data_IF_104739390465
#
_entry.id   IF_104739390465
#
_cell.length_a   1.000
_cell.length_b   1.000
_cell.length_c   1.000
_cell.angle_alpha   90.00
_cell.angle_beta   90.00
_cell.angle_gamma   90.00
#
_symmetry.space_group_name_H-M   'P 1'
#
loop_
_entity.id
_entity.type
_entity.pdbx_description
1 polymer ?
#
# COMPACT_ATOMS: atom_id res chain seq x y z
N UNK A 1 -5.55 44.42 31.83
CA UNK A 1 -6.12 43.38 32.18
C UNK A 1 -6.90 43.09 30.84
N UNK A 2 -7.37 43.55 30.14
CA UNK A 2 -8.12 42.87 29.22
C UNK A 2 -7.43 43.13 27.75
N UNK A 3 -6.35 43.93 27.92
CA UNK A 3 -5.74 43.86 26.54
C UNK A 3 -4.78 42.48 27.01
N UNK A 4 -4.20 41.98 27.52
CA UNK A 4 -3.36 40.93 27.80
C UNK A 4 -4.24 39.47 27.46
N UNK A 5 -5.82 39.49 28.37
CA UNK A 5 -6.58 38.29 27.85
C UNK A 5 -7.20 38.50 26.53
N UNK A 6 -6.88 39.48 25.33
CA UNK A 6 -7.31 40.00 24.53
C UNK A 6 -6.62 39.22 23.50
N UNK A 7 -5.17 39.56 23.86
CA UNK A 7 -4.19 38.96 23.43
C UNK A 7 -3.73 37.33 23.35
N UNK A 8 -4.10 36.83 24.44
CA UNK A 8 -3.81 35.53 24.87
C UNK A 8 -4.63 34.59 24.53
N UNK A 9 -6.21 35.12 24.09
CA UNK A 9 -7.12 34.53 23.57
C UNK A 9 -7.04 34.44 21.90
N UNK A 10 -6.54 35.33 21.33
CA UNK A 10 -6.23 35.65 19.77
C UNK A 10 -5.15 34.70 19.38
N UNK A 11 -4.10 34.29 19.92
CA UNK A 11 -3.07 33.57 20.19
C UNK A 11 -3.39 32.14 20.85
N UNK A 12 -4.54 31.94 21.43
CA UNK A 12 -5.03 30.42 21.80
C UNK A 12 -5.62 29.90 20.68
N UNK A 13 -6.53 31.21 20.34
CA UNK A 13 -7.59 30.36 19.13
C UNK A 13 -6.47 30.57 17.95
N UNK A 14 -5.86 31.10 17.40
CA UNK A 14 -4.74 30.77 16.32
C UNK A 14 -4.15 29.33 16.66
N UNK A 15 -3.12 28.74 18.12
CA UNK A 15 -3.04 27.85 18.28
C UNK A 15 -3.84 26.51 18.06
N UNK A 16 -4.94 26.51 18.30
CA UNK A 16 -5.96 25.44 18.46
C UNK A 16 -6.34 25.63 16.96
N UNK A 17 -6.33 26.57 16.87
CA UNK A 17 -6.41 26.23 14.88
C UNK A 17 -5.90 25.58 14.09
N UNK A 18 -4.60 26.09 14.31
CA UNK A 18 -3.67 25.41 13.19
C UNK A 18 -3.26 24.21 13.69
N UNK A 19 -3.28 23.62 15.11
CA UNK A 19 -2.82 22.34 15.87
C UNK A 19 -3.78 21.54 15.57
N UNK A 20 -4.94 21.54 15.95
CA UNK A 20 -6.06 20.84 15.67
C UNK A 20 -6.37 19.54 14.78
N UNK A 21 -6.21 20.13 13.27
CA UNK A 21 -6.41 19.15 12.03
C UNK A 21 -5.01 18.26 12.23
N UNK A 22 -4.08 18.57 12.70
CA UNK A 22 -3.05 17.49 12.86
C UNK A 22 -3.30 16.43 13.68
N UNK A 23 -3.79 17.24 14.83
CA UNK A 23 -4.20 16.26 16.49
C UNK A 23 -4.96 15.51 16.02
N UNK A 24 -6.16 16.17 15.36
CA UNK A 24 -7.11 14.87 15.80
C UNK A 24 -6.69 13.94 14.06
N UNK A 25 -6.20 14.22 12.97
CA UNK A 25 -6.17 13.36 11.69
C UNK A 25 -4.88 12.33 12.07
N UNK A 26 -3.76 13.06 12.98
CA UNK A 26 -2.56 12.51 13.23
C UNK A 26 -2.34 11.62 13.81
N UNK A 27 -2.29 12.51 15.28
CA UNK A 27 -1.74 11.96 16.88
C UNK A 27 -3.12 11.44 17.50
N UNK A 28 -4.05 11.73 17.45
CA UNK A 28 -4.64 10.79 17.85
C UNK A 28 -5.09 9.68 17.51
N UNK A 29 -5.26 9.20 15.60
CA UNK A 29 -5.24 7.92 16.08
C UNK A 29 -3.74 6.90 15.67
N UNK A 30 -2.71 7.67 15.77
CA UNK A 30 -1.13 7.24 15.89
C UNK A 30 -1.06 6.52 17.83
N UNK A 31 -1.93 7.57 18.64
CA UNK A 31 -1.90 6.98 20.18
C UNK A 31 -2.95 5.95 20.26
N UNK A 32 -4.04 6.22 19.40
CA UNK A 32 -5.21 5.01 19.82
C UNK A 32 -4.61 3.65 18.99
N UNK A 33 -3.98 4.10 17.75
CA UNK A 33 -3.45 2.61 17.25
C UNK A 33 -2.09 2.35 18.15
N UNK A 34 -1.16 2.95 18.49
CA UNK A 34 -0.45 2.49 19.83
C UNK A 34 -1.03 1.84 20.74
N UNK A 35 -1.80 1.88 21.30
CA UNK A 35 -2.21 1.16 22.53
C UNK A 35 -3.20 -0.08 21.92
N UNK A 36 -3.87 -0.33 20.62
CA UNK A 36 -4.44 -0.84 20.01
C UNK A 36 -3.53 -2.41 19.99
N UNK A 37 -2.50 -1.78 19.14
CA UNK A 37 -1.42 -2.72 19.02
C UNK A 37 -0.98 -3.11 19.96
N UNK A 38 -0.13 -2.87 20.98
CA UNK A 38 0.52 -2.73 21.94
C UNK A 38 -0.31 -4.05 22.46
N UNK A 39 -1.88 -3.56 22.84
CA UNK A 39 -3.00 -4.67 23.66
C UNK A 39 -2.88 -5.65 22.81
N UNK A 40 -3.29 -5.79 21.73
CA UNK A 40 -2.65 -6.86 20.34
C UNK A 40 -1.31 -7.90 20.83
N UNK A 41 -0.58 -6.97 21.12
CA UNK A 41 1.11 -7.61 21.01
C UNK A 41 0.57 -8.51 22.23
N UNK A 42 0.29 -7.86 23.64
CA UNK A 42 0.18 -8.80 24.88
C UNK A 42 -0.74 -9.82 24.95
N UNK A 43 -2.35 -9.83 24.01
CA UNK A 43 -2.87 -10.56 24.02
C UNK A 43 -2.41 -12.05 23.12
N UNK A 44 -1.67 -11.41 22.35
CA UNK A 44 -1.57 -12.40 21.20
C UNK A 44 -0.67 -13.73 21.68
N UNK A 45 -1.73 -14.91 21.75
CA UNK A 45 -1.20 -16.31 21.98
C UNK A 45 -0.73 -17.12 20.27
N UNK A 46 0.95 -17.34 20.89
CA UNK A 46 1.59 -17.80 19.56
C UNK A 46 0.70 -18.94 18.91
N UNK A 47 0.33 -19.05 17.98
CA UNK A 47 0.10 -19.86 16.80
C UNK A 47 0.52 -21.85 16.85
N UNK A 48 -0.31 -22.78 17.27
CA UNK A 48 0.63 -23.79 17.59
C UNK A 48 1.36 -24.16 16.14
N UNK A 49 2.80 -24.92 16.58
CA UNK A 49 3.39 -25.25 15.56
C UNK A 49 2.51 -26.06 14.64
N UNK A 50 2.94 -26.42 13.37
CA UNK A 50 2.50 -26.89 11.94
C UNK A 50 2.40 -28.96 12.01
N UNK A 51 1.56 -29.58 12.40
CA UNK A 51 1.55 -31.36 12.61
C UNK A 51 1.67 -31.93 11.50
N UNK A 52 1.32 -31.18 10.66
CA UNK A 52 1.01 -31.57 9.12
C UNK A 52 1.18 -30.42 8.23
N UNK A 53 1.61 -30.33 7.34
CA UNK A 53 1.93 -29.23 6.08
C UNK A 53 0.80 -29.45 4.90
N UNK A 54 -0.20 -28.68 4.60
CA UNK A 54 -1.01 -29.03 4.05
C UNK A 54 -0.89 -28.83 2.08
N UNK A 55 -0.82 -29.08 1.26
CA UNK A 55 -0.68 -28.71 -0.31
C UNK A 55 -1.10 -27.19 -0.57
N UNK A 56 0.62 -26.57 -0.88
CA UNK A 56 0.00 -24.74 -1.07
C UNK A 56 0.41 -24.76 -2.54
N UNK A 57 -0.14 -23.80 -3.41
CA UNK A 57 -0.12 -23.62 -4.75
C UNK A 57 0.33 -22.25 -4.39
N UNK A 58 1.41 -21.94 -5.13
CA UNK A 58 2.35 -20.24 -5.03
C UNK A 58 2.17 -20.26 -6.07
N UNK A 59 1.81 -18.85 -6.72
CA UNK A 59 1.31 -18.00 -7.94
C UNK A 59 2.46 -17.06 -7.97
N UNK A 60 3.05 -17.18 -9.07
CA UNK A 60 4.50 -15.94 -9.48
C UNK A 60 3.91 -16.07 -10.88
N UNK A 61 3.24 -14.28 -11.19
CA UNK A 61 3.34 -13.78 -12.82
C UNK A 61 4.60 -13.52 -12.64
N UNK A 62 4.98 -13.47 -13.99
CA UNK A 62 6.33 -13.27 -14.51
C UNK A 62 6.24 -12.24 -15.53
N UNK A 63 6.58 -10.73 -15.55
CA UNK A 63 6.53 -10.29 -16.44
C UNK A 63 8.29 -9.37 -16.43
N UNK A 64 8.73 -9.44 -17.53
CA UNK A 64 10.03 -9.29 -17.76
C UNK A 64 11.15 -9.14 -16.65
N UNK A 65 10.95 -10.30 -15.98
CA UNK A 65 11.67 -10.29 -15.11
C UNK A 65 13.26 -11.33 -14.78
N UNK A 66 13.80 -11.08 -16.27
CA UNK A 66 15.34 -12.27 -15.78
C UNK A 66 15.97 -11.34 -15.04
N UNK A 67 16.29 -10.43 -14.54
CA UNK A 67 16.90 -9.81 -13.69
C UNK A 67 16.73 -10.37 -11.99
N UNK A 68 15.50 -11.02 -11.73
CA UNK A 68 14.94 -10.85 -10.55
C UNK A 68 14.60 -12.59 -10.14
N UNK A 69 14.05 -12.94 -11.73
CA UNK A 69 13.20 -14.33 -11.31
C UNK A 69 14.22 -15.43 -10.19
N UNK A 70 15.50 -15.25 -10.61
CA UNK A 70 16.50 -16.64 -10.43
C UNK A 70 16.47 -16.51 -8.81
N UNK A 71 16.43 -15.26 -8.19
CA UNK A 71 16.76 -14.51 -6.79
C UNK A 71 15.05 -15.14 -5.93
N UNK A 72 14.08 -14.61 -6.84
CA UNK A 72 12.56 -14.93 -6.42
C UNK A 72 12.75 -16.43 -5.73
N UNK A 73 13.01 -17.28 -7.21
CA UNK A 73 12.59 -18.91 -7.20
C UNK A 73 14.20 -19.32 -6.06
N UNK A 74 15.22 -18.97 -6.38
CA UNK A 74 15.81 -19.05 -4.86
C UNK A 74 15.38 -19.16 -3.47
N UNK A 75 14.92 -18.03 -3.47
CA UNK A 75 13.59 -17.73 -1.75
C UNK A 75 12.75 -18.52 -1.77
N UNK A 76 12.29 -18.85 -2.40
CA UNK A 76 11.13 -19.88 -2.48
C UNK A 76 11.49 -21.23 -2.27
N UNK A 77 12.80 -21.86 -2.78
CA UNK A 77 13.56 -22.53 -2.23
C UNK A 77 14.22 -23.19 -1.20
N UNK A 78 14.53 -21.84 -0.52
CA UNK A 78 15.11 -21.48 0.84
C UNK A 78 13.72 -21.62 1.87
N UNK A 79 12.87 -21.16 1.82
CA UNK A 79 11.42 -21.33 2.40
C UNK A 79 11.60 -23.02 3.34
N UNK A 80 10.99 -22.62 4.77
CA UNK A 80 10.84 -23.72 5.22
C UNK A 80 10.02 -24.13 5.54
N UNK A 81 9.25 -24.35 4.04
CA UNK A 81 7.96 -24.87 3.63
C UNK A 81 8.35 -26.37 3.13
N UNK A 82 7.72 -27.60 3.26
CA UNK A 82 7.83 -28.78 2.34
C UNK A 82 7.99 -28.94 0.89
N UNK A 83 9.20 -29.37 -0.02
CA UNK A 83 8.76 -29.02 -0.85
C UNK A 83 8.20 -29.95 -1.59
N UNK A 84 7.35 -31.13 -1.06
CA UNK A 84 6.61 -31.62 -2.00
C UNK A 84 4.89 -31.24 -1.81
N UNK A 85 4.89 -30.34 -0.88
CA UNK A 85 3.71 -29.72 -0.57
C UNK A 85 3.45 -28.40 -1.36
N UNK A 86 4.34 -27.91 -2.12
CA UNK A 86 4.48 -26.59 -2.03
C UNK A 86 4.32 -26.87 -4.08
N UNK A 87 3.97 -26.63 -4.83
CA UNK A 87 3.55 -26.24 -5.59
C UNK A 87 3.81 -25.24 -6.84
N UNK A 88 4.63 -24.47 -7.49
CA UNK A 88 4.77 -23.43 -7.88
C UNK A 88 4.23 -22.69 -9.43
N UNK A 89 3.40 -22.03 -9.59
CA UNK A 89 3.01 -21.82 -10.76
C UNK A 89 3.91 -20.56 -11.37
N UNK A 90 4.64 -20.88 -12.05
CA UNK A 90 5.05 -19.32 -12.92
C UNK A 90 4.29 -19.27 -14.44
N UNK A 91 3.88 -17.84 -14.06
CA UNK A 91 3.10 -17.59 -15.57
C UNK A 91 3.35 -16.36 -16.41
N UNK A 92 3.87 -16.74 -17.44
CA UNK A 92 4.45 -15.65 -18.65
C UNK A 92 3.08 -14.81 -18.62
N UNK A 93 3.36 -13.52 -18.07
CA UNK A 93 2.65 -12.55 -18.38
C UNK A 93 3.32 -11.88 -19.67
N UNK A 94 3.29 -12.13 -20.68
CA UNK A 94 4.21 -12.14 -22.21
C UNK A 94 5.13 -11.19 -22.19
N UNK A 95 6.39 -11.80 -21.63
CA UNK A 95 7.64 -11.29 -21.06
C UNK A 95 8.66 -11.11 -23.00
N UNK A 96 9.12 -10.57 -22.94
CA UNK A 96 10.19 -10.18 -24.13
C UNK A 96 11.56 -10.39 -23.85
N UNK A 97 11.65 -10.26 -22.89
CA UNK A 97 13.43 -11.05 -21.81
C UNK A 97 13.86 -12.36 -21.85
N UNK A 98 14.61 -12.53 -21.29
CA UNK A 98 15.16 -14.00 -21.02
C UNK A 98 14.84 -14.88 -20.32
N UNK A 99 13.16 -14.25 -18.96
CA UNK A 99 12.48 -15.02 -18.17
C UNK A 99 12.54 -16.64 -18.23
N UNK A 100 12.11 -17.35 -19.42
CA UNK A 100 12.08 -18.24 -19.51
C UNK A 100 13.58 -19.16 -19.37
N UNK A 101 14.42 -18.65 -20.13
CA UNK A 101 15.79 -19.53 -20.06
C UNK A 101 16.24 -19.14 -18.65
N UNK A 102 15.48 -18.47 -17.85
CA UNK A 102 16.14 -18.44 -16.48
C UNK A 102 15.55 -19.61 -15.69
N UNK A 103 14.27 -19.49 -15.86
CA UNK A 103 13.40 -20.38 -15.32
C UNK A 103 13.91 -21.94 -15.84
N UNK A 104 14.69 -22.18 -16.88
CA UNK A 104 14.80 -23.51 -17.85
C UNK A 104 15.85 -23.97 -16.46
N UNK A 105 17.00 -22.93 -16.67
CA UNK A 105 18.27 -23.27 -15.76
C UNK A 105 17.94 -23.57 -14.59
N UNK A 106 17.35 -23.01 -14.23
CA UNK A 106 16.92 -22.41 -12.55
C UNK A 106 16.53 -24.27 -12.67
N UNK A 107 15.41 -24.85 -12.95
CA UNK A 107 14.80 -26.05 -12.93
C UNK A 107 15.38 -27.09 -13.53
N UNK A 108 16.83 -27.47 -13.99
CA UNK A 108 17.51 -28.15 -14.34
C UNK A 108 18.51 -28.28 -13.32
N UNK A 109 18.61 -27.22 -12.82
CA UNK A 109 19.49 -27.26 -11.48
C UNK A 109 19.34 -27.18 -10.04
N UNK A 110 17.60 -27.27 -10.44
CA UNK A 110 16.66 -27.97 -9.03
C UNK A 110 15.37 -29.17 -9.50
N UNK A 111 15.72 -30.27 -9.95
CA UNK A 111 14.70 -30.94 -9.87
C UNK A 111 13.90 -31.69 -9.35
N UNK A 112 14.27 -31.13 -8.04
CA UNK A 112 13.14 -31.56 -6.76
C UNK A 112 12.12 -30.21 -5.94
N UNK A 113 12.40 -29.21 -7.12
CA UNK A 113 11.75 -28.21 -7.14
C UNK A 113 10.28 -28.66 -8.21
N UNK A 114 8.60 -28.30 -7.81
CA UNK A 114 7.73 -28.62 -8.68
C UNK A 114 7.36 -27.57 -8.96
N UNK A 115 8.42 -26.79 -10.02
CA UNK A 115 8.19 -25.75 -10.98
C UNK A 115 6.97 -25.92 -12.15
N UNK A 116 6.31 -25.02 -12.73
CA UNK A 116 5.12 -25.18 -13.55
C UNK A 116 5.04 -24.14 -14.74
N UNK A 117 5.69 -24.02 -15.64
CA UNK A 117 5.79 -22.61 -16.54
C UNK A 117 4.72 -22.46 -17.64
N UNK A 118 3.54 -21.71 -17.63
CA UNK A 118 2.67 -21.18 -18.26
C UNK A 118 2.08 -19.92 -19.22
N UNK A 119 1.50 -19.51 -20.19
CA UNK A 119 2.05 -18.83 -20.89
C UNK A 119 0.22 -17.91 -20.52
N UNK A 120 0.85 -17.00 -20.46
CA UNK A 120 -0.76 -16.30 -20.19
C UNK A 120 -0.85 -14.82 -21.33
N UNK A 121 -1.79 -14.64 -21.71
CA UNK A 121 -2.27 -13.11 -22.52
C UNK A 121 -1.56 -12.20 -21.15
N UNK A 122 -1.14 -10.81 -22.06
CA UNK A 122 -0.66 -9.96 -21.29
C UNK A 122 -1.92 -9.24 -20.33
N UNK A 123 -1.24 -9.00 -19.28
CA UNK A 123 -2.21 -8.32 -18.18
C UNK A 123 -2.38 -9.65 -16.72
N UNK A 124 -1.84 -8.95 -15.91
CA UNK A 124 -0.94 -9.33 -14.56
C UNK A 124 -2.97 -10.30 -14.00
N UNK A 125 -3.85 -9.45 -13.93
CA UNK A 125 -4.87 -10.31 -13.26
C UNK A 125 -5.27 -11.42 -14.23
N UNK A 126 -4.91 -11.45 -15.74
CA UNK A 126 -5.35 -12.72 -16.42
C UNK A 126 -4.14 -14.07 -16.41
N UNK A 127 -3.14 -13.99 -16.02
CA UNK A 127 -1.97 -14.90 -15.54
C UNK A 127 -2.84 -14.97 -14.25
N UNK A 128 -2.92 -14.18 -12.89
CA UNK A 128 -3.42 -15.31 -11.75
C UNK A 128 -4.78 -15.86 -11.88
N UNK A 129 -5.67 -15.46 -13.05
CA UNK A 129 -7.20 -16.21 -12.85
C UNK A 129 -6.37 -17.29 -13.78
N UNK A 130 -5.31 -17.33 -14.61
CA UNK A 130 -5.36 -18.59 -15.37
C UNK A 130 -4.59 -19.29 -14.52
N UNK A 131 -3.41 -19.21 -13.46
CA UNK A 131 -3.21 -20.10 -12.50
C UNK A 131 -4.29 -20.50 -11.33
N UNK A 132 -5.00 -19.69 -10.80
CA UNK A 132 -5.91 -20.28 -10.18
C UNK A 132 -7.01 -21.50 -10.77
N UNK A 133 -6.89 -21.81 -12.04
CA UNK A 133 -7.58 -22.90 -12.76
C UNK A 133 -6.79 -24.10 -12.65
N UNK A 134 -5.82 -24.13 -12.23
CA UNK A 134 -4.67 -24.99 -12.18
C UNK A 134 -4.54 -25.33 -10.99
N UNK A 135 -4.52 -24.49 -10.23
CA UNK A 135 -4.22 -24.42 -8.66
C UNK A 135 -4.77 -26.01 -8.00
N UNK A 136 -4.07 -26.46 -7.47
CA UNK A 136 -4.67 -28.05 -6.51
C UNK A 136 -4.71 -27.42 -4.97
N UNK A 137 -3.88 -26.78 -4.67
CA UNK A 137 -3.48 -26.40 -3.11
C UNK A 137 -4.49 -26.41 -1.96
N UNK A 138 -4.86 -26.30 -1.21
CA UNK A 138 -5.83 -25.83 0.45
C UNK A 138 -5.09 -24.32 0.04
N UNK A 139 -4.70 -24.21 0.24
CA UNK A 139 -3.81 -22.65 0.27
C UNK A 139 -3.52 -21.93 -1.12
N UNK A 140 -4.00 -20.91 -1.78
CA UNK A 140 -3.58 -20.09 -2.61
C UNK A 140 -2.33 -18.95 -2.40
N UNK A 141 -1.44 -18.94 -2.61
CA UNK A 141 -0.89 -17.54 -2.51
C UNK A 141 -0.03 -17.17 -3.94
N UNK A 142 0.35 -15.82 -3.53
CA UNK A 142 0.84 -15.24 -4.66
C UNK A 142 2.01 -13.87 -4.26
N UNK A 143 2.63 -14.24 -5.52
CA UNK A 143 3.83 -13.18 -5.12
C UNK A 143 4.64 -12.81 -6.03
N UNK A 144 4.96 -11.61 -6.30
CA UNK A 144 5.56 -10.97 -7.77
C UNK A 144 7.01 -11.31 -7.58
N UNK A 145 7.13 -11.54 -9.22
CA UNK A 145 8.51 -12.26 -9.30
C UNK A 145 9.77 -11.34 -9.13
N UNK A 146 9.62 -10.06 -8.44
CA UNK A 146 10.70 -8.69 -8.59
C UNK A 146 10.82 -9.10 -7.15
N UNK A 147 10.79 -9.83 -6.12
CA UNK A 147 10.79 -10.27 -4.39
C UNK A 147 11.31 -10.95 -4.10
N UNK A 148 12.05 -11.00 -2.72
CA UNK A 148 12.36 -12.30 -2.28
C UNK A 148 11.70 -12.56 -0.68
N UNK A 149 11.06 -13.42 -1.10
CA UNK A 149 10.20 -14.21 0.47
C UNK A 149 11.54 -14.66 1.37
N UNK A 150 10.84 -14.27 2.57
CA UNK A 150 11.63 -14.50 3.90
C UNK A 150 11.18 -16.08 4.06
N UNK A 151 11.97 -16.99 4.74
CA UNK A 151 12.40 -18.31 4.53
C UNK A 151 11.10 -18.74 5.73
N UNK A 152 10.34 -18.06 6.83
CA UNK A 152 9.21 -18.56 7.46
C UNK A 152 8.35 -18.29 6.94
N UNK A 153 7.74 -17.21 5.56
CA UNK A 153 7.16 -16.38 5.28
C UNK A 153 5.35 -17.61 4.82
N UNK A 154 6.27 -18.68 4.33
CA UNK A 154 4.79 -20.02 4.12
C UNK A 154 4.24 -20.63 4.98
N UNK A 155 4.94 -20.88 5.56
CA UNK A 155 4.70 -21.37 6.94
C UNK A 155 4.24 -20.92 7.93
N UNK A 156 4.21 -19.30 8.37
CA UNK A 156 3.75 -18.57 9.28
C UNK A 156 2.18 -18.17 8.49
N UNK A 157 2.44 -18.06 7.30
CA UNK A 157 0.72 -18.12 6.96
C UNK A 157 0.08 -19.26 6.77
N UNK A 158 0.51 -20.12 6.75
CA UNK A 158 -0.24 -21.92 6.83
C UNK A 158 -0.79 -22.35 7.80
N UNK A 159 0.29 -21.86 8.98
CA UNK A 159 0.14 -21.94 10.51
C UNK A 159 -1.18 -21.07 11.01
N UNK A 160 -1.46 -19.40 10.31
CA UNK A 160 -2.16 -18.78 10.98
C UNK A 160 -3.85 -19.51 10.20
N UNK A 161 -3.81 -19.81 8.84
CA UNK A 161 -5.16 -20.57 8.98
C UNK A 161 -5.12 -21.93 9.28
N UNK A 162 -4.16 -22.38 9.78
CA UNK A 162 -4.57 -23.52 10.36
C UNK A 162 -4.76 -23.51 11.77
N UNK A 163 -4.56 -22.63 12.49
CA UNK A 163 -5.04 -22.00 13.64
C UNK A 163 -6.28 -21.26 13.76
N UNK A 164 -6.20 -20.89 12.67
CA UNK A 164 -8.05 -20.02 12.47
C UNK A 164 -8.61 -20.39 11.40
N UNK A 165 -9.78 -21.27 11.96
CA UNK A 165 -10.82 -21.38 10.43
C UNK A 165 -11.33 -20.22 10.10
N UNK A 166 -11.76 -19.26 11.08
CA UNK A 166 -12.42 -18.21 10.60
C UNK A 166 -11.47 -17.33 9.47
N UNK A 167 -10.36 -17.23 9.04
CA UNK A 167 -9.59 -16.85 8.23
C UNK A 167 -9.36 -17.52 7.18
N UNK A 168 -10.18 -16.64 6.13
CA UNK A 168 -10.51 -16.61 4.57
C UNK A 168 -9.04 -16.36 3.33
N UNK A 169 -8.74 -14.98 3.83
CA UNK A 169 -7.35 -14.52 3.27
C UNK A 169 -6.65 -13.39 4.07
N UNK A 170 -5.74 -13.76 3.73
CA UNK A 170 -4.64 -13.05 4.42
C UNK A 170 -3.70 -12.07 3.53
N UNK A 171 -3.14 -11.18 4.18
CA UNK A 171 -2.07 -10.45 3.36
C UNK A 171 -0.44 -10.31 4.27
N UNK A 172 -0.04 -10.62 3.76
CA UNK A 172 1.57 -10.60 4.30
C UNK A 172 2.29 -8.96 5.02
N UNK A 173 3.37 -9.33 5.36
CA UNK A 173 4.18 -7.61 5.37
C UNK A 173 5.18 -7.64 3.96
N UNK A 174 4.95 -6.68 3.34
CA UNK A 174 5.47 -6.10 2.95
C UNK A 174 6.69 -5.14 3.44
N UNK A 175 7.93 -4.98 3.14
CA UNK A 175 9.28 -4.43 3.54
C UNK A 175 10.46 -4.14 2.47
N UNK A 176 11.10 -3.24 2.01
CA UNK A 176 11.82 -2.97 1.05
C UNK A 176 13.36 -4.30 1.59
N UNK A 177 14.07 -4.69 0.89
CA UNK A 177 15.34 -5.21 1.10
C UNK A 177 15.73 -4.64 1.70
N UNK A 178 16.46 -4.97 3.51
CA UNK A 178 17.54 -4.40 3.54
C UNK A 178 18.54 -4.78 3.59
N UNK A 179 19.83 -5.65 2.64
CA UNK A 179 20.46 -6.25 2.25
C UNK A 179 20.81 -5.17 0.98
N UNK A 180 19.92 -5.12 0.45
CA UNK A 180 20.16 -4.14 -0.98
C UNK A 180 20.86 -2.55 -0.50
N UNK A 181 19.70 -1.94 0.55
CA UNK A 181 19.98 -0.85 0.78
C UNK A 181 21.34 -0.73 1.75
N UNK A 182 21.66 -1.79 2.10
CA UNK A 182 23.37 -1.35 2.85
C UNK A 182 24.02 -2.09 1.77
N UNK A 183 24.06 -2.55 0.41
CA UNK A 183 24.88 -2.59 -0.61
C UNK A 183 24.90 -1.49 -1.42
N UNK A 184 23.92 -0.44 -1.13
CA UNK A 184 23.71 0.74 -2.02
C UNK A 184 24.95 1.67 -1.55
N UNK A 185 25.73 2.32 -2.31
CA UNK A 185 26.99 2.53 -2.39
C UNK A 185 26.90 4.30 -2.49
N UNK A 186 25.44 4.90 -2.81
CA UNK A 186 25.42 6.69 -2.94
C UNK A 186 24.79 6.66 -1.46
N UNK A 187 25.23 7.01 -0.17
CA UNK A 187 24.83 7.59 0.80
C UNK A 187 23.31 8.60 0.57
N UNK A 188 23.09 9.09 -0.22
CA UNK A 188 21.57 10.23 -0.21
C UNK A 188 20.62 8.85 -1.28
N UNK A 189 21.30 8.33 -1.95
CA UNK A 189 20.20 7.13 -2.18
C UNK A 189 19.81 5.93 -0.78
N UNK A 190 20.85 5.49 -0.16
CA UNK A 190 20.74 5.08 0.86
C UNK A 190 20.04 5.63 1.87
N UNK A 191 19.94 6.57 2.05
CA UNK A 191 19.54 7.46 3.34
C UNK A 191 17.90 7.50 2.56
N UNK A 192 17.74 7.89 1.54
CA UNK A 192 16.47 7.90 0.89
C UNK A 192 15.68 6.58 1.03
N UNK A 193 16.28 5.19 0.46
CA UNK A 193 15.74 3.88 0.63
C UNK A 193 15.53 3.33 2.03
N UNK A 194 16.09 3.65 2.94
CA UNK A 194 16.13 3.43 4.57
C UNK A 194 14.59 4.43 4.66
N UNK A 195 14.76 5.28 4.38
CA UNK A 195 13.67 6.00 4.68
C UNK A 195 12.12 5.61 4.17
N UNK A 196 12.02 5.21 2.85
CA UNK A 196 11.06 4.22 2.23
C UNK A 196 11.42 3.07 2.91
N UNK A 197 12.02 2.34 3.94
CA UNK A 197 11.68 0.82 4.66
C UNK A 197 11.04 1.56 5.69
N UNK A 198 11.11 2.60 5.93
CA UNK A 198 10.38 2.58 7.28
C UNK A 198 9.02 3.30 7.34
N UNK A 199 9.09 3.51 6.12
CA UNK A 199 8.00 4.72 5.89
C UNK A 199 7.00 2.88 5.06
N UNK A 200 7.46 1.87 4.79
CA UNK A 200 7.06 0.78 4.35
C UNK A 200 6.47 0.01 5.55
N UNK A 201 7.15 -0.12 6.88
CA UNK A 201 7.26 -1.03 7.75
C UNK A 201 5.98 -0.20 8.63
N UNK A 202 5.75 1.15 8.74
CA UNK A 202 4.94 1.87 9.15
C UNK A 202 3.05 1.69 8.31
N UNK A 203 3.31 1.49 7.10
CA UNK A 203 2.14 1.42 5.97
C UNK A 203 2.14 -0.11 6.09
N UNK A 204 2.73 -0.72 5.62
CA UNK A 204 2.33 -2.36 5.25
C UNK A 204 2.85 -3.36 6.73
N UNK A 205 3.32 -2.58 7.63
CA UNK A 205 3.10 -3.93 9.37
C UNK A 205 2.46 -3.39 9.94
N UNK A 206 2.86 -2.36 10.61
CA UNK A 206 1.64 -1.31 11.63
C UNK A 206 0.43 -1.08 11.13
N UNK A 207 0.46 -0.09 10.18
CA UNK A 207 -0.86 0.26 9.46
C UNK A 207 -1.51 -0.80 9.35
N UNK A 208 -1.31 -1.95 8.61
CA UNK A 208 -1.94 -2.56 8.25
C UNK A 208 -2.56 -3.50 9.71
N UNK A 209 -2.03 -3.73 10.22
CA UNK A 209 -2.15 -5.00 11.83
C UNK A 209 -3.14 -3.80 12.43
N UNK A 210 -3.03 -2.12 12.41
CA UNK A 210 -4.42 -1.55 12.69
C UNK A 210 -5.92 -1.65 12.32
N UNK A 211 -5.28 -1.38 10.93
CA UNK A 211 -6.45 -1.52 9.85
C UNK A 211 -7.19 -3.38 10.43
N UNK A 212 -6.18 -4.39 10.61
CA UNK A 212 -7.08 -5.48 10.73
C UNK A 212 -7.75 -5.42 12.27
N UNK A 213 -7.12 -4.97 12.94
CA UNK A 213 -7.94 -5.03 14.24
C UNK A 213 -9.35 -4.30 14.54
N UNK A 214 -9.19 -3.40 13.74
CA UNK A 214 -10.97 -2.43 13.26
C UNK A 214 -11.38 -3.31 11.97
N UNK A 215 -11.10 -4.24 11.52
CA UNK A 215 -11.62 -4.63 10.29
C UNK A 215 -11.49 -3.90 9.29
N UNK A 216 -10.64 -3.22 8.95
CA UNK A 216 -11.12 -2.38 7.95
C UNK A 216 -9.72 -2.27 7.35
N UNK A 217 -8.80 -3.41 6.82
CA UNK A 217 -8.05 -3.45 5.25
C UNK A 217 -8.86 -3.42 4.25
N UNK A 218 -8.49 -2.39 3.39
CA UNK A 218 -9.23 -2.12 2.21
C UNK A 218 -8.49 -2.90 0.91
N UNK A 219 -7.37 -3.24 1.11
CA UNK A 219 -6.52 -3.64 0.19
C UNK A 219 -5.03 -4.80 0.40
N UNK A 220 -5.49 -6.05 0.15
CA UNK A 220 -4.20 -6.97 0.31
C UNK A 220 -3.20 -6.07 -0.78
N UNK A 221 -2.32 -6.62 -0.01
CA UNK A 221 -0.95 -6.50 -1.31
C UNK A 221 -0.90 -7.39 -2.50
N UNK A 222 -0.57 -6.67 -3.19
CA UNK A 222 -1.01 -7.50 -4.43
C UNK A 222 0.52 -8.13 -4.86
N UNK A 223 1.70 -7.95 -4.22
CA UNK A 223 2.84 -8.28 -4.14
C UNK A 223 2.93 -9.45 -3.19
N UNK A 224 1.98 -9.73 -2.12
CA UNK A 224 1.85 -10.90 -1.53
C UNK A 224 0.68 -11.34 -0.46
N UNK A 225 -0.20 -11.87 -0.71
CA UNK A 225 -1.69 -12.06 -0.60
C UNK A 225 -1.41 -13.60 -0.45
N UNK A 226 -2.70 -14.85 0.76
CA UNK A 226 -2.64 -15.82 0.59
C UNK A 226 -4.43 -15.95 0.90
N UNK A 227 -5.00 -16.84 0.09
CA UNK A 227 -6.43 -17.63 0.61
C UNK A 227 -6.36 -18.90 0.31
N UNK A 228 -7.85 -19.05 1.16
CA UNK A 228 -8.24 -20.90 0.90
C UNK A 228 -8.91 -20.52 -0.37
N UNK A 229 -8.30 -21.45 -1.07
CA UNK A 229 -8.59 -21.79 -2.36
C UNK A 229 -10.65 -21.78 -2.21
N UNK A 230 -11.27 -22.49 -1.79
CA UNK A 230 -12.15 -22.26 -1.60
C UNK A 230 -13.06 -20.82 -1.41
N UNK A 231 -12.57 -19.91 -0.93
CA UNK A 231 -12.68 -18.30 -0.95
C UNK A 231 -12.20 -17.75 -2.05
N UNK A 232 -11.05 -17.78 -3.08
CA UNK A 232 -10.78 -17.07 -4.11
C UNK A 232 -12.00 -17.47 -5.08
N UNK A 233 -12.11 -19.21 -5.09
CA UNK A 233 -12.77 -19.25 -6.11
C UNK A 233 -14.87 -19.04 -5.98
N UNK A 234 -14.99 -18.17 -4.80
CA UNK A 234 -16.45 -18.05 -4.72
C UNK A 234 -16.40 -16.65 -5.01
N UNK A 235 -15.16 -15.91 -5.49
CA UNK A 235 -15.30 -14.31 -5.44
C UNK A 235 -15.18 -14.44 -7.31
N UNK A 236 -15.63 -13.22 -7.90
CA UNK A 236 -15.51 -13.00 -9.28
C UNK A 236 -14.07 -12.50 -10.00
N UNK A 237 -12.64 -13.94 -9.37
CA UNK A 237 -11.71 -13.81 -9.51
C UNK A 237 -10.94 -12.30 -10.10
N UNK A 238 -9.94 -12.15 -10.43
CA UNK A 238 -9.12 -11.28 -10.73
C UNK A 238 -9.54 -10.01 -11.99
N UNK A 239 -9.90 -8.65 -11.74
CA UNK A 239 -10.59 -8.12 -12.75
C UNK A 239 -9.36 -7.88 -13.63
N UNK A 240 -10.02 -8.10 -14.53
CA UNK A 240 -8.87 -7.52 -16.06
C UNK A 240 -9.13 -6.15 -16.64
N UNK A 241 -10.04 -5.35 -16.18
CA UNK A 241 -10.60 -4.06 -16.55
C UNK A 241 -9.69 -3.00 -15.86
N UNK A 242 -9.10 -3.17 -14.83
CA UNK A 242 -8.49 -2.47 -13.40
C UNK A 242 -6.89 -2.57 -13.43
N UNK A 243 -5.70 -2.23 -12.94
CA UNK A 243 -4.76 -1.88 -12.47
C UNK A 243 -4.28 -2.11 -11.20
N UNK A 244 -5.40 -2.34 -10.59
CA UNK A 244 -5.39 -2.99 -8.99
C UNK A 244 -6.54 -3.89 -8.42
N UNK A 245 -5.96 -5.07 -9.24
CA UNK A 245 -6.50 -6.30 -8.83
C UNK A 245 -6.67 -6.34 -7.60
N UNK A 246 -5.80 -6.80 -6.92
CA UNK A 246 -5.57 -7.15 -5.50
C UNK A 246 -6.23 -6.15 -4.66
N UNK A 247 -6.70 -4.62 -5.38
CA UNK A 247 -7.94 -3.86 -4.18
C UNK A 247 -9.26 -4.61 -4.57
N UNK A 248 -9.20 -4.54 -6.26
CA UNK A 248 -10.64 -4.93 -6.42
C UNK A 248 -11.18 -6.69 -5.61
N UNK A 249 -10.14 -7.62 -5.91
CA UNK A 249 -10.75 -8.71 -5.32
C UNK A 249 -10.61 -8.54 -3.67
N UNK A 250 -9.94 -7.42 -2.73
CA UNK A 250 -9.96 -7.58 -1.41
C UNK A 250 -11.88 -6.56 -1.39
N UNK A 251 -12.43 -6.05 -2.49
CA UNK A 251 -13.61 -5.18 -2.22
C UNK A 251 -14.07 -6.57 -2.41
N UNK A 252 -14.18 -7.22 -3.13
CA UNK A 252 -15.15 -8.76 -3.31
C UNK A 252 -15.32 -8.98 -2.01
N UNK A 253 -13.94 -9.65 -1.85
CA UNK A 253 -14.39 -10.23 -0.53
C UNK A 253 -15.10 -9.72 0.72
N UNK A 254 -15.30 -8.61 0.69
CA UNK A 254 -15.36 -8.24 1.89
C UNK A 254 -16.85 -7.97 1.77
N UNK A 255 -16.99 -7.30 0.15
CA UNK A 255 -19.05 -6.63 0.14
C UNK A 255 -19.79 -7.96 -0.38
N UNK A 256 -18.82 -9.08 -1.32
CA UNK A 256 -19.35 -10.13 -1.55
C UNK A 256 -19.78 -11.28 -0.89
N UNK A 257 -18.63 -11.24 -0.25
CA UNK A 257 -18.50 -12.88 0.86
C UNK A 257 -18.44 -12.25 2.32
N UNK A 258 -18.66 -10.99 2.95
CA UNK A 258 -18.84 -10.59 3.82
C UNK A 258 -17.07 -10.95 4.85
N UNK A 259 -16.54 -11.75 4.33
CA UNK A 259 -15.43 -12.22 5.09
C UNK A 259 -14.29 -10.65 5.62
N UNK A 260 -13.85 -11.32 6.21
CA UNK A 260 -12.45 -10.58 7.32
C UNK A 260 -11.34 -10.84 6.24
N UNK A 261 -10.59 -9.88 6.30
CA UNK A 261 -9.13 -9.91 5.78
C UNK A 261 -8.32 -9.46 6.90
N UNK A 262 -7.10 -10.40 7.14
CA UNK A 262 -6.30 -10.46 8.29
C UNK A 262 -4.78 -9.89 7.68
N UNK A 263 -4.33 -10.16 8.78
CA UNK A 263 -2.64 -9.88 8.23
C UNK A 263 -1.69 -10.98 9.33
N UNK A 264 -0.68 -11.35 7.69
CA UNK A 264 0.09 -11.84 8.86
C UNK A 264 1.44 -11.48 8.96
N UNK A 265 1.93 -10.62 10.15
CA UNK A 265 2.76 -9.93 10.46
C UNK A 265 4.26 -10.50 10.22
N UNK A 266 4.12 -11.65 10.52
CA UNK A 266 5.31 -12.69 10.27
C UNK A 266 6.08 -13.41 8.96
N UNK A 267 4.68 -12.84 8.21
CA UNK A 267 5.22 -13.58 7.14
C UNK A 267 5.32 -11.98 5.74
N UNK A 268 6.94 -12.26 5.83
CA UNK A 268 7.34 -11.37 4.80
C UNK A 268 7.51 -10.99 3.94
N UNK A 269 7.88 -10.64 2.50
CA UNK A 269 8.31 -10.38 1.53
C UNK A 269 8.65 -9.12 1.06
N UNK A 270 9.94 -9.24 1.06
CA UNK A 270 10.72 -8.26 0.27
C UNK A 270 11.23 -7.86 -0.91
N UNK A 271 10.81 -6.18 -1.38
CA UNK A 271 10.87 -5.99 -3.01
C UNK A 271 11.69 -5.07 -2.72
N UNK A 272 12.21 -4.67 -3.73
CA UNK A 272 13.23 -3.84 -4.42
C UNK A 272 13.16 -2.35 -3.55
N UNK A 273 14.37 -1.69 -2.94
CA UNK A 273 14.11 -0.40 -2.61
C UNK A 273 14.33 0.24 -4.05
N UNK A 274 13.07 1.64 -3.81
CA UNK A 274 13.12 2.33 -4.86
C UNK A 274 14.19 3.06 -5.42
N UNK A 275 14.66 3.32 -6.76
CA UNK A 275 15.67 4.05 -7.28
C UNK A 275 15.86 5.43 -7.22
N UNK A 276 14.77 5.98 -7.69
CA UNK A 276 15.08 7.50 -7.39
C UNK A 276 13.57 8.05 -7.83
N UNK A 277 13.11 9.47 -7.20
CA UNK A 277 11.78 10.04 -6.69
C UNK A 277 10.89 9.87 -8.33
N UNK A 278 11.36 9.53 -9.23
CA UNK A 278 10.36 9.71 -10.36
C UNK A 278 9.86 8.62 -10.26
N UNK A 279 10.57 7.40 -9.81
CA UNK A 279 9.65 5.90 -9.68
C UNK A 279 8.71 5.98 -8.56
N UNK A 280 9.02 6.70 -7.82
CA UNK A 280 8.38 6.53 -6.40
C UNK A 280 7.15 7.41 -6.72
N UNK A 281 7.27 8.52 -7.58
CA UNK A 281 5.98 9.34 -7.49
C UNK A 281 5.03 8.59 -8.77
N UNK A 282 5.53 7.72 -9.23
CA UNK A 282 4.89 6.66 -10.53
C UNK A 282 4.03 5.78 -9.58
N UNK A 283 4.40 5.47 -8.52
CA UNK A 283 4.16 4.37 -7.98
C UNK A 283 2.90 4.86 -7.15
N UNK A 284 3.61 5.44 -6.57
CA UNK A 284 2.09 6.25 -5.75
C UNK A 284 1.19 6.94 -6.10
N UNK A 285 1.28 7.20 -7.30
CA UNK A 285 0.15 7.76 -7.90
C UNK A 285 -1.04 6.75 -8.81
N UNK A 286 0.11 5.59 -9.18
CA UNK A 286 -0.91 4.25 -9.97
C UNK A 286 -1.26 3.93 -8.35
N UNK A 287 -0.94 3.64 -7.30
CA UNK A 287 -1.52 3.32 -6.78
C UNK A 287 -3.17 4.07 -6.08
N UNK A 288 -2.80 5.18 -5.99
CA UNK A 288 -3.89 6.21 -5.71
C UNK A 288 -5.09 6.69 -6.45
N UNK A 289 -4.59 6.16 -7.97
CA UNK A 289 -5.36 6.14 -8.96
C UNK A 289 -6.23 4.56 -8.95
N UNK A 290 -5.73 3.45 -9.07
CA UNK A 290 -6.28 2.22 -8.96
C UNK A 290 -6.95 1.95 -8.01
N UNK A 291 -6.83 2.54 -6.57
CA UNK A 291 -7.58 2.30 -5.24
C UNK A 291 -8.89 3.05 -5.37
N UNK A 292 -9.01 4.22 -6.02
CA UNK A 292 -9.80 5.57 -6.78
C UNK A 292 -10.76 4.79 -7.75
N UNK A 293 -10.62 4.05 -8.67
CA UNK A 293 -11.07 3.30 -9.56
C UNK A 293 -11.88 2.38 -9.15
N UNK A 294 -11.20 1.28 -8.26
CA UNK A 294 -11.87 0.11 -7.85
C UNK A 294 -13.08 0.89 -6.41
N UNK A 295 -12.69 1.68 -5.71
CA UNK A 295 -13.63 1.85 -4.70
C UNK A 295 -15.34 2.94 -6.16
N UNK A 296 -15.00 3.18 -7.09
CA UNK A 296 -15.77 3.64 -8.03
C UNK A 296 -17.10 2.67 -8.22
N UNK A 297 -16.20 1.79 -8.60
CA UNK A 297 -16.61 0.37 -9.46
C UNK A 297 -17.75 -0.40 -8.50
N UNK A 298 -16.94 -0.35 -7.19
CA UNK A 298 -17.97 -0.99 -5.89
C UNK A 298 -18.65 0.61 -5.16
N UNK A 299 -19.10 1.70 -5.35
CA UNK A 299 -19.70 2.79 -4.86
C UNK A 299 -21.44 2.13 -5.16
N UNK A 300 -22.24 2.42 -4.59
CA UNK A 300 -23.76 2.20 -4.61
C UNK A 300 -24.26 3.72 -5.34
N UNK A 301 -24.95 3.83 -6.43
CA UNK A 301 -25.60 4.88 -6.84
C UNK A 301 -26.03 5.52 -5.81
N UNK A 302 -26.35 5.54 -5.19
CA UNK A 302 -27.33 6.27 -4.10
C UNK A 302 -26.72 7.52 -3.13
N UNK A 303 -27.34 7.89 -2.49
CA UNK A 303 -26.36 9.14 -1.71
C UNK A 303 -25.45 8.91 -1.35
N UNK A 304 -24.09 9.71 -1.34
CA UNK A 304 -23.81 9.94 -0.96
C UNK A 304 -22.87 9.78 0.82
N UNK A 305 -24.14 10.77 1.40
CA UNK A 305 -24.14 11.05 2.84
C UNK A 305 -24.44 9.68 3.62
N UNK A 306 -25.95 8.73 2.56
CA UNK A 306 -26.37 7.68 3.10
C UNK A 306 -24.96 6.24 3.05
N UNK A 307 -24.14 6.25 1.98
CA UNK A 307 -23.15 5.61 2.04
C UNK A 307 -22.27 5.96 3.03
N UNK A 308 -21.84 6.69 3.34
CA UNK A 308 -20.73 7.24 4.28
C UNK A 308 -20.98 6.58 5.49
N UNK A 309 -22.53 6.75 6.17
CA UNK A 309 -23.06 6.32 7.14
C UNK A 309 -23.11 4.84 7.68
N UNK A 310 -23.45 3.92 6.04
CA UNK A 310 -23.94 2.62 6.26
C UNK A 310 -22.67 2.35 5.78
N UNK A 311 -21.95 2.20 4.90
CA UNK A 311 -20.47 1.82 4.04
C UNK A 311 -19.48 1.72 4.09
N UNK A 312 -18.71 1.06 4.73
CA UNK A 312 -17.07 0.98 5.87
C UNK A 312 -16.35 1.79 4.48
N UNK A 313 -16.26 0.89 3.14
CA UNK A 313 -15.72 1.29 2.49
C UNK A 313 -15.76 2.74 1.93
N UNK A 314 -16.81 3.30 1.95
CA UNK A 314 -16.95 4.84 1.26
C UNK A 314 -16.31 5.89 2.61
N UNK A 315 -16.39 5.22 3.81
CA UNK A 315 -16.10 5.64 5.04
C UNK A 315 -14.79 5.93 4.81
N UNK A 316 -13.85 4.47 4.46
CA UNK A 316 -12.00 4.86 4.47
C UNK A 316 -11.75 5.40 3.01
N UNK A 317 -12.68 5.46 2.26
CA UNK A 317 -12.20 6.18 0.83
C UNK A 317 -12.14 7.69 1.10
N UNK A 318 -13.17 7.86 1.59
CA UNK A 318 -13.89 9.66 2.25
C UNK A 318 -13.09 10.30 3.02
N UNK A 319 -12.63 9.29 3.90
CA UNK A 319 -11.18 9.49 4.54
C UNK A 319 -10.12 9.52 4.42
N UNK A 320 -9.29 9.04 3.53
CA UNK A 320 -8.68 9.17 2.78
C UNK A 320 -8.02 10.13 2.17
N UNK A 321 -9.08 10.02 0.64
CA UNK A 321 -9.34 11.01 -0.10
C UNK A 321 -9.80 12.41 0.25
N UNK A 322 -10.84 12.33 0.88
CA UNK A 322 -11.59 13.88 1.19
C UNK A 322 -11.19 14.42 2.51
N UNK A 323 -10.23 13.83 3.03
CA UNK A 323 -9.04 14.73 3.98
C UNK A 323 -7.97 15.03 3.13
N UNK A 324 -7.85 14.87 2.17
CA UNK A 324 -6.41 14.95 1.44
C UNK A 324 -6.21 16.79 0.89
N UNK A 325 -7.78 17.19 0.65
CA UNK A 325 -7.93 18.47 -0.07
C UNK A 325 -7.90 19.71 0.88
N UNK A 326 -8.68 19.46 2.67
CA UNK A 326 -8.74 20.16 3.52
C UNK A 326 -7.40 20.36 3.97
N UNK A 327 -6.04 19.14 3.95
CA UNK A 327 -5.06 19.33 4.46
C UNK A 327 -4.03 20.21 3.65
N UNK A 328 -4.35 20.07 2.25
CA UNK A 328 -3.92 21.17 1.39
C UNK A 328 -4.44 22.84 1.39
N UNK A 329 -5.30 22.70 1.41
CA UNK A 329 -5.95 24.24 1.91
C UNK A 329 -5.22 24.48 3.08
N UNK A 330 -5.42 24.19 3.91
CA UNK A 330 -4.56 24.32 5.40
C UNK A 330 -2.74 24.57 5.09
N UNK A 331 -1.96 23.67 4.22
CA UNK A 331 -0.74 23.74 4.31
C UNK A 331 -0.97 25.41 3.40
N UNK A 332 -1.52 25.34 2.56
CA UNK A 332 -1.65 26.86 1.55
C UNK A 332 -1.87 28.04 2.14
N UNK A 333 -2.79 27.98 3.33
CA UNK A 333 -3.76 28.92 4.46
C UNK A 333 -2.93 29.29 5.04
N UNK A 334 -1.63 28.38 6.07
CA UNK A 334 -0.84 28.83 6.79
C UNK A 334 0.58 29.33 5.97
N UNK A 335 1.07 29.32 4.67
CA UNK A 335 1.45 29.84 4.28
C UNK A 335 0.79 31.33 3.32
N UNK A 336 -0.18 31.36 3.57
CA UNK A 336 -0.87 32.70 2.67
C UNK A 336 -1.44 33.67 4.04
N UNK A 337 -0.80 32.97 5.53
CA UNK A 337 -0.99 34.23 6.19
C UNK A 337 0.80 34.80 6.90
N UNK A 338 1.31 34.82 6.59
CA UNK A 338 2.72 35.53 5.90
C UNK A 338 2.46 36.55 5.05
N UNK A 339 1.54 36.60 4.16
CA UNK A 339 0.84 37.66 3.32
C UNK A 339 -0.29 38.74 3.72
N UNK A 340 -0.50 38.16 4.92
CA UNK A 340 -1.79 38.61 5.41
C UNK A 340 -1.21 39.56 6.80
N UNK A 341 0.10 40.07 6.60
CA UNK A 341 1.50 40.28 7.85
C UNK A 341 0.85 40.04 9.26
N UNK A 342 0.09 38.48 9.68
CA UNK A 342 0.97 37.70 10.52
C UNK A 342 2.21 37.52 10.78
N UNK A 343 2.83 37.48 11.97
CA UNK A 343 3.84 37.43 12.34
C UNK A 343 4.77 36.19 12.36
N UNK A 344 5.74 36.06 11.45
CA UNK A 344 6.47 35.31 10.52
C UNK A 344 6.49 34.06 11.86
N UNK A 345 7.37 34.95 13.04
CA UNK A 345 7.55 33.48 13.96
C UNK A 345 6.29 32.57 14.68
N UNK A 346 5.42 33.29 14.73
CA UNK A 346 3.77 32.35 14.78
C UNK A 346 3.59 31.14 13.75
N UNK A 347 4.24 31.28 12.78
CA UNK A 347 3.95 30.84 11.28
C UNK A 347 5.13 30.10 11.50
N UNK A 348 6.05 30.16 11.72
CA UNK A 348 7.43 29.09 12.00
C UNK A 348 7.13 28.25 13.39
N UNK A 349 7.21 28.73 14.40
CA UNK A 349 6.63 27.85 15.73
C UNK A 349 5.51 26.89 15.51
N UNK A 350 4.36 27.50 14.51
CA UNK A 350 3.41 26.47 14.42
C UNK A 350 3.71 25.27 13.26
N UNK A 351 4.80 25.70 12.31
CA UNK A 351 5.27 23.90 11.54
C UNK A 351 6.69 23.53 12.18
N UNK A 352 7.18 23.95 13.14
CA UNK A 352 7.78 23.36 14.00
C UNK A 352 7.07 22.59 14.92
N UNK A 353 6.18 23.38 15.69
CA UNK A 353 5.10 22.04 16.59
C UNK A 353 4.57 20.98 15.85
N UNK A 354 4.22 21.17 14.98
CA UNK A 354 3.61 20.09 13.85
C UNK A 354 4.58 18.97 13.42
N UNK A 355 5.84 19.56 13.08
CA UNK A 355 6.98 19.08 12.54
C UNK A 355 7.18 18.04 14.17
N UNK A 356 7.39 18.63 15.20
CA UNK A 356 7.44 17.52 16.86
C UNK A 356 6.77 16.79 16.55
N UNK A 357 4.79 17.12 16.23
CA UNK A 357 3.80 15.75 16.51
C UNK A 357 4.24 14.80 15.53
N UNK A 358 4.35 15.31 14.41
CA UNK A 358 4.59 14.02 13.11
C UNK A 358 5.98 13.15 13.67
N UNK A 359 7.04 13.71 14.15
CA UNK A 359 8.28 13.17 14.67
C UNK A 359 7.69 12.07 15.58
N UNK A 360 6.53 12.89 16.92
CA UNK A 360 6.41 11.91 18.15
C UNK A 360 4.75 10.87 17.56
N UNK A 361 4.63 11.04 16.32
CA UNK A 361 3.64 10.03 15.96
C UNK A 361 4.61 9.03 15.26
N UNK A 362 5.41 8.89 14.34
CA UNK A 362 6.62 7.99 14.21
C UNK A 362 7.09 7.30 14.86
N UNK A 363 7.51 8.36 16.05
CA UNK A 363 8.52 7.39 17.23
C UNK A 363 7.19 6.34 17.45
N UNK A 364 5.84 6.48 17.92
CA UNK A 364 5.14 5.64 18.07
C UNK A 364 4.77 4.55 17.14
N UNK A 365 4.77 4.79 15.91
CA UNK A 365 4.77 3.51 15.17
C UNK A 365 6.03 2.70 15.61
N UNK A 366 7.25 3.12 15.10
CA UNK A 366 8.62 2.74 15.62
C UNK A 366 9.08 1.95 17.03
N UNK A 367 7.89 2.17 18.08
CA UNK A 367 8.02 1.16 19.16
C UNK A 367 7.53 -0.03 18.47
N UNK A 368 5.78 0.27 18.26
CA UNK A 368 5.22 -0.86 18.07
C UNK A 368 6.15 -1.73 16.67
N UNK A 369 6.42 -1.19 15.98
CA UNK A 369 7.38 -2.56 14.81
C UNK A 369 8.41 -2.93 15.52
N UNK A 370 9.22 -2.33 15.96
CA UNK A 370 10.37 -3.12 17.10
C UNK A 370 9.96 -4.37 17.73
N UNK A 371 8.25 -4.08 18.19
CA UNK A 371 7.86 -5.10 18.99
C UNK A 371 7.38 -6.19 17.93
N UNK A 372 6.76 -5.82 16.74
CA UNK A 372 6.81 -6.65 15.47
C UNK A 372 7.57 -7.45 15.16
N UNK A 373 8.63 -6.96 15.26
CA UNK A 373 9.86 -7.59 14.17
C UNK A 373 10.80 -8.59 15.25
N UNK A 374 10.33 -8.86 16.26
CA UNK A 374 10.88 -9.66 17.52
C UNK A 374 11.22 -11.13 16.95
N UNK A 375 10.70 -11.41 16.10
CA UNK A 375 10.45 -12.91 15.34
C UNK A 375 11.77 -12.86 14.50
N UNK A 376 12.35 -11.72 13.92
CA UNK A 376 13.98 -12.01 13.46
C UNK A 376 14.79 -10.81 13.76
N UNK A 377 15.79 -11.21 14.10
CA UNK A 377 16.95 -10.41 15.12
C UNK A 377 17.86 -9.86 14.68
N UNK A 378 17.87 -9.97 12.59
CA UNK A 378 18.72 -9.35 12.08
C UNK A 378 17.69 -8.11 11.34
N UNK A 379 16.62 -8.34 11.36
CA UNK A 379 15.56 -7.08 10.52
C UNK A 379 15.19 -6.26 11.15
N UNK A 380 14.72 -6.13 13.27
CA UNK A 380 14.95 -5.87 14.01
C UNK A 380 16.07 -4.81 14.69
N UNK A 381 17.22 -5.64 14.21
CA UNK A 381 18.39 -4.65 14.39
C UNK A 381 19.02 -3.65 13.54
N UNK A 382 18.60 -3.72 11.95
CA UNK A 382 18.51 -3.24 11.03
C UNK A 382 17.25 -1.29 11.22
N UNK A 383 16.13 -2.28 11.68
CA UNK A 383 15.12 -1.41 11.78
C UNK A 383 16.09 -0.24 13.24
N UNK A 384 16.02 -0.50 14.08
CA UNK A 384 16.48 -0.33 15.56
C UNK A 384 17.93 0.69 15.28
N UNK A 385 19.11 0.46 14.44
CA UNK A 385 19.61 0.82 14.20
C UNK A 385 19.94 2.20 13.32
N UNK A 386 18.79 2.20 12.59
CA UNK A 386 18.64 3.84 11.83
C UNK A 386 17.61 4.50 12.48
N UNK A 387 17.25 4.62 13.99
CA UNK A 387 16.62 5.48 14.54
C UNK A 387 16.16 6.86 13.88
N UNK A 388 17.44 7.11 13.93
CA UNK A 388 17.88 9.07 13.54
C UNK A 388 16.59 9.35 11.87
N UNK A 389 16.17 8.25 11.20
CA UNK A 389 15.23 8.22 9.78
C UNK A 389 14.13 8.72 10.23
N UNK A 390 13.66 8.93 11.65
CA UNK A 390 12.07 9.30 11.66
C UNK A 390 12.51 10.91 11.88
N UNK A 391 13.30 11.46 11.86
CA UNK A 391 13.68 12.94 11.75
C UNK A 391 13.54 13.40 10.18
N UNK A 392 13.37 12.09 9.43
CA UNK A 392 13.18 12.67 7.63
C UNK A 392 12.07 12.12 7.30
N UNK A 393 11.25 11.29 8.28
CA UNK A 393 9.80 10.82 7.62
C UNK A 393 8.67 11.97 7.35
N UNK A 394 8.86 12.37 8.37
CA UNK A 394 7.92 14.02 8.45
C UNK A 394 7.73 14.50 6.61
N UNK A 395 9.18 14.90 5.65
CA UNK A 395 9.40 15.34 5.21
C UNK A 395 9.01 14.71 4.00
N UNK A 396 9.58 13.14 4.02
CA UNK A 396 9.28 12.20 3.06
C UNK A 396 8.09 12.06 3.07
N UNK A 397 7.16 11.79 3.73
CA UNK A 397 5.34 11.38 4.14
C UNK A 397 5.17 12.90 3.10
N UNK A 398 5.65 13.83 3.74
CA UNK A 398 5.20 15.00 2.77
C UNK A 398 5.15 15.39 1.65
N UNK A 399 6.23 14.64 0.67
CA UNK A 399 7.00 14.55 -0.51
C UNK A 399 5.31 13.51 -1.05
N UNK A 400 5.45 12.39 -0.79
CA UNK A 400 3.87 11.05 -0.85
C UNK A 400 2.82 11.92 -1.10
N UNK A 401 2.53 12.79 0.18
CA UNK A 401 1.25 13.27 0.16
C UNK A 401 1.05 14.03 -1.50
N UNK A 402 2.17 15.00 -1.80
CA UNK A 402 1.84 15.54 -2.86
C UNK A 402 1.86 14.40 -4.35
N UNK A 403 2.27 13.29 -4.52
CA UNK A 403 2.63 12.52 -5.18
C UNK A 403 1.20 12.09 -5.14
N UNK A 404 0.62 11.09 -4.32
CA UNK A 404 -0.83 10.76 -4.23
C UNK A 404 -1.74 12.05 -4.60
N UNK A 405 -1.61 13.36 -4.33
CA UNK A 405 -2.61 14.58 -4.25
C UNK A 405 -2.47 14.37 -6.07
N UNK A 406 -1.65 13.99 -6.99
CA UNK A 406 -1.44 14.57 -8.59
C UNK A 406 -1.94 13.08 -8.97
N UNK A 407 -2.08 11.96 -8.45
CA UNK A 407 -3.10 10.89 -8.60
C UNK A 407 -4.26 10.53 -8.29
N UNK A 408 -4.90 11.72 -7.69
CA UNK A 408 -5.95 12.15 -7.31
C UNK A 408 -6.67 12.98 -8.85
N UNK A 409 -5.62 14.12 -8.76
CA UNK A 409 -5.98 15.16 -9.79
C UNK A 409 -5.97 14.11 -11.45
N UNK A 410 -5.16 13.29 -11.31
CA UNK A 410 -5.49 12.85 -12.63
C UNK A 410 -6.17 11.65 -12.63
N UNK A 411 -6.40 11.38 -12.03
CA UNK A 411 -7.82 9.64 -11.88
C UNK A 411 -9.38 10.87 -12.55
N UNK A 412 -9.40 12.07 -12.54
CA UNK A 412 -10.67 13.04 -12.70
C UNK A 412 -10.60 12.73 -14.26
N UNK A 413 -9.31 12.56 -14.99
CA UNK A 413 -8.97 12.89 -16.61
C UNK A 413 -9.13 11.67 -17.31
N UNK A 414 -8.36 10.81 -17.08
CA UNK A 414 -7.73 9.64 -17.90
C UNK A 414 -8.29 7.99 -16.93
N UNK A 415 -9.09 7.14 -17.45
CA UNK A 415 -9.39 5.95 -16.76
C UNK A 415 -7.87 5.25 -16.65
N UNK A 416 -7.75 4.12 -16.15
CA UNK A 416 -6.78 4.03 -15.34
C UNK A 416 -5.70 2.80 -16.17
N UNK A 417 -4.53 3.41 -17.20
CA UNK A 417 -3.94 2.77 -18.00
C UNK A 417 -2.72 2.43 -17.60
N UNK A 418 -2.15 1.11 -17.91
CA UNK A 418 -0.58 0.39 -17.43
C UNK A 418 0.47 1.33 -17.94
N UNK A 419 -0.15 2.86 -19.02
CA UNK A 419 1.06 3.74 -19.62
C UNK A 419 1.51 4.16 -18.69
N UNK A 420 2.79 4.04 -17.89
CA UNK A 420 3.30 5.25 -16.91
C UNK A 420 4.26 6.54 -18.07
N UNK A 421 3.28 7.56 -17.34
CA UNK A 421 3.81 9.01 -18.84
C UNK A 421 4.41 9.34 -17.99
N UNK A 422 5.89 9.94 -18.39
CA UNK A 422 7.07 10.70 -18.04
C UNK A 422 6.58 11.60 -17.44
N UNK A 423 7.56 12.38 -16.72
CA UNK A 423 7.17 13.56 -15.65
C UNK A 423 7.45 15.11 -16.64
N UNK A 424 7.82 15.21 -18.12
CA UNK A 424 7.70 15.73 -19.15
C UNK A 424 6.21 15.73 -19.77
N UNK A 425 5.81 14.39 -20.04
CA UNK A 425 4.39 14.42 -20.49
C UNK A 425 3.19 14.74 -19.41
N UNK A 426 3.34 14.30 -18.16
CA UNK A 426 2.87 14.80 -16.70
C UNK A 426 2.46 16.47 -16.92
N UNK A 427 3.86 17.12 -17.10
CA UNK A 427 4.01 18.47 -16.56
C UNK A 427 3.41 19.29 -17.83
N UNK A 428 3.42 18.53 -18.81
CA UNK A 428 2.90 19.00 -20.34
C UNK A 428 1.30 19.37 -20.20
N UNK A 429 0.73 18.00 -19.55
CA UNK A 429 -0.77 17.84 -19.99
C UNK A 429 -1.08 19.12 -18.33
N UNK A 430 -0.20 19.10 -17.32
CA UNK A 430 -0.97 19.89 -16.38
C UNK A 430 -0.91 21.37 -16.94
N UNK A 431 0.57 21.89 -18.16
CA UNK A 431 0.09 23.16 -18.86
C UNK A 431 -0.56 23.11 -19.45
N UNK A 432 -0.96 22.35 -20.06
CA UNK A 432 -2.17 22.19 -21.24
C UNK A 432 -3.81 22.43 -20.77
N UNK A 433 -4.23 21.63 -19.10
CA UNK A 433 -5.04 21.81 -18.56
C UNK A 433 -5.27 23.87 -18.25
N UNK A 434 -3.82 24.37 -17.20
CA UNK A 434 -3.93 25.80 -16.87
C UNK A 434 -4.00 26.28 -17.99
N UNK A 435 -3.44 26.12 -18.82
CA UNK A 435 -3.66 27.14 -20.64
C UNK A 435 -4.90 27.19 -20.99
N UNK A 436 -5.97 25.77 -20.83
CA UNK A 436 -7.10 25.59 -21.18
C UNK A 436 -8.38 25.73 -20.04
N UNK A 437 -7.95 25.60 -19.01
CA UNK A 437 -9.46 26.15 -18.00
C UNK A 437 -9.04 27.98 -17.48
N UNK A 438 -7.75 28.32 -17.72
CA UNK A 438 -7.29 29.49 -17.36
C UNK A 438 -7.79 30.53 -18.43
N UNK A 439 -7.90 29.75 -19.80
CA UNK A 439 -8.15 30.84 -21.00
C UNK A 439 -9.50 31.68 -20.74
N UNK A 440 -9.34 32.82 -20.08
CA UNK A 440 -10.35 33.08 -19.85
C UNK A 440 -10.71 34.08 -21.72
N UNK A 441 -12.16 34.14 -21.82
CA UNK A 441 -13.56 33.84 -21.20
C UNK A 441 -14.59 32.93 -22.39
N UNK A 442 -14.66 32.07 -21.19
CA UNK A 442 -15.80 30.80 -21.76
C UNK A 442 -16.99 31.35 -22.09
N UNK A 443 -17.12 31.36 -23.00
CA UNK A 443 -19.08 31.63 -23.85
C UNK A 443 -19.64 30.93 -22.96
N UNK A 444 -20.26 30.71 -22.51
CA UNK A 444 -21.73 29.79 -22.10
C UNK A 444 -22.57 29.46 -23.08
N UNK A 445 -22.61 28.91 -23.70
CA UNK A 445 -23.26 28.67 -25.30
C UNK A 445 -23.42 27.18 -25.92
N UNK A 446 -24.16 26.64 -25.64
CA UNK A 446 -24.21 24.99 -25.74
C UNK A 446 -24.21 23.86 -24.38
N UNK A 447 -24.90 24.35 -23.58
CA UNK A 447 -25.46 22.95 -22.62
C UNK A 447 -26.64 22.36 -23.47
N UNK A 448 -26.52 22.01 -24.40
CA UNK A 448 -27.70 21.25 -25.02
C UNK A 448 -27.77 19.67 -24.66
N UNK A 449 -28.59 18.96 -23.74
CA UNK A 449 -28.69 17.60 -23.15
C UNK A 449 -29.16 17.19 -24.69
N UNK A 450 -29.01 15.84 -24.75
CA UNK A 450 -28.85 14.74 -25.55
C UNK A 450 -30.65 14.45 -25.59
N UNK A 451 -31.62 15.06 -26.09
CA UNK A 451 -33.00 14.55 -26.14
C UNK A 451 -32.59 13.16 -26.34
N UNK A 452 -33.56 11.92 -25.50
CA UNK A 452 -33.82 10.38 -26.01
C UNK A 452 -34.74 10.87 -27.37
N UNK A 453 -34.09 10.20 -28.44
CA UNK A 453 -35.72 9.53 -29.47
C UNK A 453 -35.15 8.36 -29.49
N UNK A 454 -36.29 7.43 -28.77
CA UNK A 454 -36.64 6.77 -29.02
C UNK A 454 -37.12 6.34 -30.79
N UNK A 455 -36.15 5.25 -30.96
CA UNK A 455 -36.71 3.70 -31.91
C UNK A 455 -36.44 2.84 -31.85
#
# INVERSE_FOLDING_TARGET
>A
MQRILTLLSNEIVFWVSWIIIPLIMEIVPAVAGFFLLVKKRILYKKDAPLIYYPPVTLIVPVYNSADTLYACLDSIRNSDYQPEQLDVLLVNNGSKDNSFEIYTAYQKEHPQMNLKWMNSEQGKSRALNMALFHAEGKYIIHIDSDGILHPKALSNLVKRFEAHNELHCMTGTILTNPEMIKAEKNPFRRIFQKTEFYEYAQAFLAGRNFEAELNSIFTMSGAFSAFRKSTILKTQLYNTETVCEDTHVTFQVRKLLHQKIAICENAVFFVDPIENLQKLCLQRQRWQRGELEVAHMFMDRGSVVKGFLTNFMTRVIMFDHTFAFPRMIWYFALICLTFLNYPFSFILISLVLIYILYVLSAFLYYLNILSYLGYDKKLRRFYAGNVLILLLLPFYNFVIYWFRMAGILNSIKTTGAWRTQTWKEEWEQVKCVVCHDFAWPVSYTHLTLPTNSRV
#
